data_IF_655956356177
#
_entry.id   IF_655956356177
#
_cell.length_a   1.000
_cell.length_b   1.000
_cell.length_c   1.000
_cell.angle_alpha   90.00
_cell.angle_beta   90.00
_cell.angle_gamma   90.00
#
_symmetry.space_group_name_H-M   'P 1'
#
loop_
_entity.id
_entity.type
_entity.pdbx_description
1 polymer ?
#
# COMPACT_ATOMS: atom_id res chain seq x y z
N UNK A 1 -8.35 10.30 2.26
CA UNK A 1 -6.77 9.22 2.63
C UNK A 1 -7.37 8.73 4.24
N UNK A 2 -7.83 7.76 4.30
CA UNK A 2 -8.08 7.50 5.87
C UNK A 2 -7.19 7.49 6.83
N UNK A 3 -5.55 7.38 6.61
CA UNK A 3 -4.56 7.80 7.64
C UNK A 3 -4.50 9.01 8.00
N UNK A 4 -5.17 10.25 7.41
CA UNK A 4 -5.04 11.19 7.94
C UNK A 4 -5.72 12.18 9.02
N UNK A 5 -6.57 11.39 9.83
CA UNK A 5 -6.44 11.81 11.13
C UNK A 5 -5.40 10.74 12.03
N UNK A 6 -5.11 10.05 12.22
CA UNK A 6 -4.34 9.40 12.83
C UNK A 6 -3.03 10.24 13.01
N UNK A 7 -2.10 10.54 11.69
CA UNK A 7 -1.47 11.96 11.23
C UNK A 7 -1.62 12.51 11.96
N UNK A 8 -2.74 13.39 11.77
CA UNK A 8 -2.93 14.50 12.16
C UNK A 8 -2.79 14.87 14.26
N UNK A 9 -3.74 13.71 14.33
CA UNK A 9 -3.31 13.33 16.14
C UNK A 9 -2.27 12.92 16.81
N UNK A 10 -1.02 12.40 15.85
CA UNK A 10 0.61 12.06 16.60
C UNK A 10 1.10 13.59 16.56
N UNK A 11 0.84 14.25 15.39
CA UNK A 11 1.86 15.72 15.05
C UNK A 11 1.58 16.52 16.30
N UNK A 12 -0.44 16.62 16.35
CA UNK A 12 -0.77 17.46 17.49
C UNK A 12 -0.40 17.15 18.98
N UNK A 13 -0.58 15.60 19.26
CA UNK A 13 -0.36 15.00 20.58
C UNK A 13 1.31 15.17 20.71
N UNK A 14 2.08 15.08 19.88
CA UNK A 14 3.37 15.37 20.18
C UNK A 14 4.27 16.20 20.12
N UNK A 15 3.73 17.31 19.68
CA UNK A 15 4.13 18.76 19.79
C UNK A 15 3.38 19.27 21.34
N UNK A 16 2.13 19.60 21.02
CA UNK A 16 1.55 19.61 22.69
C UNK A 16 2.67 19.03 23.95
N UNK A 17 2.70 17.91 23.82
CA UNK A 17 3.67 16.60 24.89
C UNK A 17 4.54 17.40 24.92
N UNK A 18 5.43 17.67 23.81
CA UNK A 18 7.40 18.07 23.93
C UNK A 18 7.14 19.62 24.41
N UNK A 19 5.63 20.38 24.28
CA UNK A 19 5.80 21.77 24.91
C UNK A 19 5.47 21.59 26.21
N UNK A 20 4.88 20.92 26.81
CA UNK A 20 4.72 20.59 28.15
C UNK A 20 5.63 20.03 28.73
N UNK A 21 6.37 18.98 28.28
CA UNK A 21 7.67 18.48 29.15
C UNK A 21 8.57 19.63 28.94
N UNK A 22 8.81 20.58 28.01
CA UNK A 22 9.63 21.82 28.59
C UNK A 22 9.30 22.87 29.08
N UNK A 23 7.99 23.22 29.39
CA UNK A 23 7.36 23.91 30.37
C UNK A 23 7.76 23.05 31.64
N UNK A 24 7.49 21.98 31.96
CA UNK A 24 8.11 21.28 33.57
C UNK A 24 9.25 21.31 33.35
N UNK A 25 10.22 20.94 32.80
CA UNK A 25 11.66 21.41 32.94
C UNK A 25 12.13 22.88 33.45
N UNK A 26 11.29 23.51 32.72
CA UNK A 26 11.33 24.96 33.20
C UNK A 26 10.73 25.39 34.42
N UNK A 27 9.72 24.57 35.09
CA UNK A 27 8.92 24.80 36.49
C UNK A 27 9.82 24.19 37.66
N UNK A 28 10.78 23.04 37.00
CA UNK A 28 11.78 22.16 38.29
C UNK A 28 12.84 23.58 38.45
N UNK A 29 13.28 24.20 37.61
CA UNK A 29 14.36 25.55 37.99
C UNK A 29 13.69 26.27 38.82
N UNK A 30 12.23 26.53 38.84
CA UNK A 30 11.67 27.12 40.18
C UNK A 30 11.25 26.48 41.08
N UNK A 31 11.86 25.56 41.72
CA UNK A 31 11.70 24.95 42.87
C UNK A 31 10.04 24.41 43.67
N UNK A 32 9.03 24.40 41.95
CA UNK A 32 7.23 24.20 42.28
C UNK A 32 6.98 22.84 41.67
N UNK A 33 7.71 21.77 42.71
CA UNK A 33 7.13 20.43 42.77
C UNK A 33 6.03 20.17 42.40
N UNK A 34 4.74 20.68 42.97
CA UNK A 34 3.87 20.15 42.31
C UNK A 34 3.11 20.61 41.38
N UNK A 35 3.87 21.56 40.28
CA UNK A 35 3.20 22.11 38.96
C UNK A 35 4.11 21.15 38.06
N UNK A 36 5.72 21.01 38.65
CA UNK A 36 6.42 20.53 37.82
C UNK A 36 5.57 18.39 37.29
N UNK A 37 5.10 18.08 38.44
CA UNK A 37 4.77 16.71 38.64
C UNK A 37 3.85 16.63 37.77
N UNK A 38 2.55 17.31 37.81
CA UNK A 38 1.78 17.23 36.72
C UNK A 38 1.53 17.71 35.28
N UNK A 39 2.36 18.82 34.82
CA UNK A 39 3.16 19.15 33.27
C UNK A 39 4.03 18.05 32.81
N UNK A 40 4.91 17.54 33.63
CA UNK A 40 5.81 16.29 32.81
C UNK A 40 4.76 15.06 32.86
N UNK A 41 3.83 14.57 34.13
CA UNK A 41 3.04 13.52 34.09
C UNK A 41 1.96 13.33 32.81
N UNK A 42 1.64 14.77 32.37
CA UNK A 42 0.25 14.83 31.27
C UNK A 42 0.81 15.33 29.84
N UNK A 43 2.03 15.85 30.03
CA UNK A 43 3.18 15.89 29.23
C UNK A 43 3.62 14.45 28.74
N UNK A 44 3.96 13.25 29.27
CA UNK A 44 4.38 12.28 29.34
C UNK A 44 2.94 11.06 28.31
N UNK A 45 2.14 11.61 29.11
CA UNK A 45 1.02 11.13 28.93
C UNK A 45 0.44 11.10 27.41
N UNK A 46 0.61 12.77 26.97
CA UNK A 46 0.59 13.05 25.45
C UNK A 46 1.19 12.63 24.30
N UNK A 47 3.07 12.48 25.14
CA UNK A 47 3.59 11.97 23.92
C UNK A 47 3.45 10.24 23.96
N UNK A 48 3.33 9.37 24.81
CA UNK A 48 2.59 8.14 24.76
C UNK A 48 1.13 7.70 23.68
N UNK A 49 0.58 8.98 23.90
CA UNK A 49 -0.88 8.91 22.80
C UNK A 49 -0.19 9.32 21.60
N UNK A 50 0.29 10.15 21.34
CA UNK A 50 1.01 10.85 20.10
C UNK A 50 1.55 9.17 19.50
N UNK A 51 2.57 8.85 20.37
CA UNK A 51 3.21 7.63 19.49
C UNK A 51 2.26 6.71 19.22
N UNK A 52 1.52 6.01 20.14
CA UNK A 52 0.46 5.06 19.40
C UNK A 52 0.00 5.10 18.53
N UNK A 53 -0.87 6.91 18.12
CA UNK A 53 -1.23 7.29 17.24
C UNK A 53 -0.60 7.38 16.21
N UNK A 54 0.59 7.29 16.09
CA UNK A 54 2.00 7.31 14.69
C UNK A 54 1.85 6.51 14.73
N UNK A 55 2.14 5.51 15.60
CA UNK A 55 1.96 3.34 14.84
C UNK A 55 1.03 2.85 14.28
N UNK A 56 -0.20 3.08 14.77
CA UNK A 56 -1.17 3.50 14.43
C UNK A 56 -1.17 3.47 12.81
N UNK A 57 -0.96 5.22 12.52
CA UNK A 57 -1.29 5.60 11.24
C UNK A 57 -0.12 4.80 10.43
N UNK A 58 1.44 4.60 10.78
CA UNK A 58 1.76 3.62 9.97
C UNK A 58 1.58 2.46 9.62
N UNK A 59 0.94 1.35 10.70
CA UNK A 59 0.76 0.25 10.79
C UNK A 59 -0.48 0.02 9.15
N UNK A 60 -1.78 1.05 9.40
CA UNK A 60 -2.92 1.36 8.43
C UNK A 60 -2.09 1.79 7.28
N UNK A 61 -1.11 3.07 7.11
CA UNK A 61 -0.59 2.81 5.71
C UNK A 61 0.06 1.85 5.17
N UNK A 62 0.99 0.70 6.12
CA UNK A 62 1.51 -0.26 5.38
C UNK A 62 0.47 -1.36 4.81
N UNK A 63 -1.05 -1.71 5.56
CA UNK A 63 -1.66 -2.33 5.56
C UNK A 63 -2.18 -1.93 3.96
N UNK A 64 -2.70 -0.98 4.00
CA UNK A 64 -3.13 -0.51 2.60
C UNK A 64 -2.20 -0.61 1.65
N UNK A 65 -0.94 -0.04 1.92
CA UNK A 65 0.33 -0.68 0.74
C UNK A 65 0.32 -2.14 0.20
N UNK A 66 -0.13 -2.64 1.12
CA UNK A 66 0.03 -4.09 1.04
C UNK A 66 -0.96 -4.87 0.50
N UNK A 67 -2.54 -4.53 0.99
CA UNK A 67 -3.47 -4.83 -0.11
C UNK A 67 -4.21 -4.31 -1.33
N UNK A 68 -3.08 -3.03 -1.45
CA UNK A 68 -3.34 -2.52 -2.71
C UNK A 68 -3.13 -3.53 -3.85
N UNK A 69 -4.08 -3.81 -4.42
CA UNK A 69 -4.44 -5.36 -5.59
C UNK A 69 -4.63 -3.49 -6.92
N UNK A 70 -3.97 -3.32 -7.90
CA UNK A 70 -4.11 -2.53 -9.12
C UNK A 70 -4.05 -3.65 -9.88
N UNK A 71 -4.93 -3.73 -10.73
CA UNK A 71 -5.57 -3.96 -11.91
C UNK A 71 -4.41 -4.44 -12.89
N UNK A 72 -3.56 -5.24 -12.77
CA UNK A 72 -2.68 -5.74 -13.96
C UNK A 72 -2.62 -5.25 -15.45
N UNK A 73 -4.08 -5.76 -16.18
CA UNK A 73 -4.41 -5.83 -16.89
C UNK A 73 -5.94 -6.58 -17.21
N UNK A 74 -6.50 -5.79 -18.09
CA UNK A 74 -8.16 -6.32 -18.60
C UNK A 74 -7.74 -7.41 -19.76
N UNK A 75 -8.57 -8.27 -19.77
CA UNK A 75 -8.50 -9.11 -21.22
C UNK A 75 -9.33 -9.62 -21.52
N UNK A 76 -9.99 -8.98 -22.77
CA UNK A 76 -11.19 -9.49 -23.68
C UNK A 76 -10.98 -10.78 -24.73
N UNK A 77 -11.79 -11.68 -24.70
CA UNK A 77 -11.30 -12.92 -25.40
C UNK A 77 -12.69 -12.84 -26.29
N UNK A 78 -12.55 -12.91 -27.63
CA UNK A 78 -13.54 -12.86 -28.61
C UNK A 78 -12.85 -14.24 -29.30
N UNK A 79 -14.07 -15.24 -29.93
CA UNK A 79 -13.58 -16.24 -31.14
C UNK A 79 -14.06 -15.63 -32.12
N UNK A 80 -12.50 -16.44 -32.71
CA UNK A 80 -12.85 -15.36 -34.75
C UNK A 80 -12.67 -16.65 -35.28
N UNK A 81 -12.66 -18.02 -34.58
CA UNK A 81 -13.08 -19.18 -35.82
C UNK A 81 -12.95 -20.27 -34.51
N UNK A 82 -12.96 -21.46 -35.70
CA UNK A 82 -13.40 -22.80 -34.68
C UNK A 82 -11.72 -23.15 -34.25
N UNK A 83 -11.91 -22.92 -32.85
CA UNK A 83 -10.21 -23.04 -32.12
C UNK A 83 -9.02 -21.53 -32.29
N UNK A 84 -9.70 -21.07 -32.48
CA UNK A 84 -8.96 -19.63 -33.04
C UNK A 84 -10.06 -18.63 -32.16
N UNK A 85 -9.56 -17.19 -31.46
CA UNK A 85 -10.25 -16.36 -30.40
C UNK A 85 -9.14 -15.38 -30.74
N UNK A 86 -9.24 -13.86 -30.65
CA UNK A 86 -8.73 -12.83 -30.73
C UNK A 86 -8.45 -12.48 -28.73
N UNK A 87 -7.24 -12.41 -28.06
CA UNK A 87 -7.47 -11.38 -26.95
C UNK A 87 -6.35 -10.61 -27.15
N UNK A 88 -7.89 -9.42 -26.44
CA UNK A 88 -7.08 -8.24 -26.36
C UNK A 88 -6.68 -7.65 -25.31
N UNK A 89 -5.78 -7.27 -24.86
CA UNK A 89 -4.88 -7.17 -23.16
C UNK A 89 -5.00 -5.23 -23.43
N UNK A 90 -5.89 -5.13 -22.62
CA UNK A 90 -5.34 -3.58 -21.75
C UNK A 90 -4.73 -3.56 -20.67
N UNK A 91 -3.85 -2.74 -20.80
CA UNK A 91 -3.00 -2.58 -19.49
C UNK A 91 -3.89 -0.87 -19.17
N UNK A 92 -3.20 -0.80 -17.58
CA UNK A 92 -3.93 0.72 -17.06
C UNK A 92 -2.91 1.55 -17.26
N UNK A 93 -2.11 2.19 -18.24
CA UNK A 93 -1.59 3.08 -18.93
C UNK A 93 -2.12 2.99 -20.04
N UNK A 94 -3.53 2.53 -20.79
CA UNK A 94 -4.25 2.64 -21.60
C UNK A 94 -3.39 2.11 -23.20
N UNK A 95 -2.41 1.52 -22.71
CA UNK A 95 -1.62 0.73 -24.10
C UNK A 95 -2.62 -0.18 -23.98
N UNK A 96 -2.82 -0.82 -25.10
CA UNK A 96 -3.60 -2.46 -25.72
C UNK A 96 -2.37 -3.35 -27.04
N UNK A 97 -2.70 -4.49 -26.51
CA UNK A 97 -2.28 -5.25 -27.55
C UNK A 97 -3.27 -6.42 -27.83
N UNK A 98 -3.10 -6.82 -29.06
CA UNK A 98 -4.17 -7.47 -29.47
C UNK A 98 -3.65 -9.16 -29.57
N UNK A 99 -3.58 -10.15 -29.25
CA UNK A 99 -3.16 -11.68 -29.83
C UNK A 99 -3.79 -12.51 -30.45
N UNK A 100 -3.93 -12.99 -31.84
CA UNK A 100 -4.87 -14.25 -32.49
C UNK A 100 -4.29 -15.65 -31.65
N UNK A 101 -5.13 -15.93 -31.41
CA UNK A 101 -4.17 -17.41 -30.39
C UNK A 101 -5.42 -18.31 -31.05
N UNK A 102 -4.27 -19.34 -31.15
CA UNK A 102 -4.98 -21.23 -31.43
C UNK A 102 -5.01 -21.83 -30.63
N UNK A 103 -6.63 -22.48 -29.91
CA UNK A 103 -6.32 -23.31 -28.91
C UNK A 103 -7.85 -23.38 -28.65
N UNK A 104 -8.11 -23.79 -27.30
CA UNK A 104 -9.66 -23.87 -26.66
C UNK A 104 -9.40 -23.28 -25.58
N UNK A 105 -8.34 -22.87 -25.37
CA UNK A 105 -8.46 -21.76 -23.81
C UNK A 105 -7.28 -21.03 -23.90
N UNK A 106 -7.32 -19.95 -22.56
CA UNK A 106 -6.29 -18.92 -22.89
C UNK A 106 -5.51 -19.19 -21.62
N UNK A 107 -4.24 -19.38 -22.05
CA UNK A 107 -3.09 -19.54 -21.07
C UNK A 107 -2.57 -17.94 -20.61
N UNK A 108 -2.25 -17.56 -19.43
CA UNK A 108 -1.58 -16.55 -19.37
C UNK A 108 -0.70 -17.07 -18.25
N UNK A 109 1.14 -16.40 -18.29
CA UNK A 109 1.86 -16.36 -17.78
C UNK A 109 2.18 -14.63 -17.12
N UNK A 110 2.86 -14.83 -15.87
CA UNK A 110 2.98 -13.24 -15.33
C UNK A 110 3.75 -13.40 -14.06
N UNK A 111 4.91 -12.57 -14.43
CA UNK A 111 5.91 -12.50 -13.25
C UNK A 111 5.34 -11.16 -12.18
N UNK A 112 5.02 -11.58 -11.03
CA UNK A 112 5.01 -10.54 -9.94
C UNK A 112 5.51 -10.52 -8.90
N UNK A 113 6.03 -9.31 -8.91
CA UNK A 113 7.09 -9.01 -8.29
C UNK A 113 6.90 -7.96 -7.03
N UNK A 114 6.61 -8.57 -6.26
CA UNK A 114 5.85 -7.65 -4.91
C UNK A 114 7.03 -7.41 -3.93
N UNK A 115 7.39 -6.07 -3.85
CA UNK A 115 8.13 -5.32 -2.83
C UNK A 115 7.78 -5.61 -1.53
N UNK A 116 9.04 -5.61 -0.89
CA UNK A 116 8.93 -4.97 0.53
C UNK A 116 8.05 -3.79 0.70
N UNK A 117 7.30 -3.73 2.02
CA UNK A 117 6.50 -2.30 2.50
C UNK A 117 7.07 -1.20 2.44
N UNK A 118 8.35 -1.62 3.35
CA UNK A 118 9.44 -0.56 2.99
C UNK A 118 9.76 0.43 1.44
N UNK A 119 10.09 -0.46 0.46
CA UNK A 119 10.27 0.02 -0.72
C UNK A 119 8.83 1.01 -1.30
N UNK A 120 7.54 0.02 -1.00
CA UNK A 120 6.22 1.45 -1.58
C UNK A 120 6.21 2.53 -0.81
N UNK A 121 7.02 2.97 0.05
CA UNK A 121 7.03 4.32 0.76
C UNK A 121 7.75 5.16 -0.70
N UNK A 122 8.97 4.74 -0.81
CA UNK A 122 9.90 5.47 -2.18
C UNK A 122 9.39 5.13 -3.04
N UNK A 123 8.14 5.21 -3.72
CA UNK A 123 7.32 5.17 -4.74
C UNK A 123 7.46 3.75 -5.53
N UNK A 124 8.18 2.55 -5.05
CA UNK A 124 8.32 1.39 -5.90
C UNK A 124 7.41 0.46 -5.63
N UNK A 125 6.60 0.77 -6.95
CA UNK A 125 5.22 0.00 -6.70
C UNK A 125 5.56 -1.50 -7.57
N UNK A 126 5.02 -2.33 -6.97
CA UNK A 126 4.15 -3.90 -7.43
C UNK A 126 4.84 -3.81 -9.08
N UNK A 127 5.85 -3.80 -9.81
CA UNK A 127 5.36 -4.22 -11.40
C UNK A 127 5.03 -5.40 -11.28
N UNK A 128 4.31 -5.60 -12.73
CA UNK A 128 3.65 -6.58 -12.95
C UNK A 128 3.88 -6.49 -14.86
N UNK A 129 4.87 -7.67 -14.87
CA UNK A 129 4.83 -8.21 -16.19
C UNK A 129 4.38 -8.93 -16.66
N UNK A 130 3.26 -8.67 -17.83
CA UNK A 130 3.05 -9.95 -18.69
C UNK A 130 3.68 -10.67 -19.55
N UNK A 131 4.36 -11.64 -19.17
CA UNK A 131 5.80 -12.16 -19.70
C UNK A 131 5.00 -13.26 -21.25
N UNK A 132 3.85 -13.94 -20.87
CA UNK A 132 3.34 -15.17 -22.31
C UNK A 132 2.17 -15.26 -22.32
N UNK A 133 0.94 -14.99 -23.25
CA UNK A 133 -0.10 -15.43 -23.46
C UNK A 133 -0.08 -16.56 -24.43
N UNK A 134 -0.76 -17.68 -24.91
CA UNK A 134 -0.81 -19.01 -25.48
C UNK A 134 -2.23 -19.33 -25.47
N UNK A 135 -2.70 -19.48 -26.48
CA UNK A 135 -3.67 -21.18 -26.39
C UNK A 135 -2.91 -22.38 -26.04
N UNK A 136 -3.95 -22.76 -25.42
CA UNK A 136 -3.93 -24.39 -25.09
C UNK A 136 -5.13 -25.34 -25.89
N UNK A 137 -4.54 -26.20 -25.89
CA UNK A 137 -5.76 -27.26 -26.38
C UNK A 137 -5.62 -28.29 -25.50
N UNK A 138 -7.22 -28.78 -25.38
CA UNK A 138 -7.98 -29.44 -24.51
C UNK A 138 -7.09 -31.46 -24.75
N UNK A 139 -6.88 -30.99 -25.96
CA UNK A 139 -6.53 -32.72 -26.57
C UNK A 139 -4.90 -32.51 -26.69
N UNK A 140 -4.27 -33.67 -26.30
CA UNK A 140 -2.86 -33.72 -26.35
C UNK A 140 -2.32 -34.23 -28.01
N UNK A 141 -3.46 -34.80 -28.48
CA UNK A 141 -3.41 -35.07 -29.90
C UNK A 141 -3.44 -34.10 -30.88
N UNK A 142 -4.19 -32.76 -30.91
CA UNK A 142 -3.90 -31.62 -31.51
C UNK A 142 -2.72 -30.77 -31.50
N UNK A 143 -1.72 -30.71 -30.57
CA UNK A 143 -0.65 -30.23 -30.08
C UNK A 143 0.10 -30.76 -31.68
#
# INVERSE_FOLDING_TARGET
MPYTPFVLAAIVLGAFGLVLIGAGLASLVRLRVGRFTVRTLVGLLLLALGTLAGGLALGVQGYHALTREDVAARISVQPSAPQQFTAVVRYPDGRSRTFNLAGDEIYVDAHILKWKPIANIVGLHTAYELDRIAGRYQELAQE
#
